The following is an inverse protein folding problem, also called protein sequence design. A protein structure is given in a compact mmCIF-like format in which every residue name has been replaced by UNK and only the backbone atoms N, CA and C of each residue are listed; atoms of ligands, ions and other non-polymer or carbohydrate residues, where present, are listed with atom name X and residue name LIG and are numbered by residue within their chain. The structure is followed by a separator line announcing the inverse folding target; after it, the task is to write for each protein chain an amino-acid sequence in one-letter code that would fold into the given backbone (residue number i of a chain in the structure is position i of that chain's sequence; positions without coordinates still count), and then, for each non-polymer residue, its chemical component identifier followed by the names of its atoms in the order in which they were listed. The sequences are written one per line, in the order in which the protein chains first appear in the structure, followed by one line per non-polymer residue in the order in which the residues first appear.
data_IF_613913476675
#
_entry.id   IF_613913476675
#
_cell.length_a   1.000
_cell.length_b   1.000
_cell.length_c   1.000
_cell.angle_alpha   90.00
_cell.angle_beta   90.00
_cell.angle_gamma   90.00
#
_symmetry.space_group_name_H-M   'P 1'
#
loop_
_entity.id
_entity.type
_entity.pdbx_description
1 polymer ?
#
# COMPACT_ATOMS: atom_id res chain seq x y z
N UNK A 1 22.50 -40.69 40.22
CA UNK A 1 21.29 -39.86 39.68
C UNK A 1 21.78 -38.60 39.28
N UNK A 2 20.74 -38.40 37.68
CA UNK A 2 21.06 -37.06 36.94
C UNK A 2 19.53 -35.91 37.66
N UNK A 3 19.95 -35.20 38.46
CA UNK A 3 18.71 -34.33 38.75
C UNK A 3 18.43 -33.53 37.29
N UNK A 4 16.84 -34.07 37.32
CA UNK A 4 16.22 -33.12 36.33
C UNK A 4 15.70 -32.08 36.93
N UNK A 5 15.97 -31.24 35.98
CA UNK A 5 15.44 -30.04 36.61
C UNK A 5 14.12 -29.24 36.39
N UNK A 6 12.99 -29.14 36.78
CA UNK A 6 12.10 -28.30 36.74
C UNK A 6 11.96 -27.02 36.29
N UNK A 7 10.88 -27.12 34.71
CA UNK A 7 11.02 -25.42 34.81
C UNK A 7 9.81 -24.75 35.58
N UNK A 8 10.53 -23.92 36.37
CA UNK A 8 9.92 -22.68 37.12
C UNK A 8 10.22 -22.39 38.33
N UNK A 9 11.13 -23.09 39.03
CA UNK A 9 11.61 -23.57 40.09
C UNK A 9 13.14 -22.34 40.32
N UNK A 10 13.24 -21.32 39.68
CA UNK A 10 14.47 -20.46 39.62
C UNK A 10 13.36 -18.96 39.76
N UNK A 11 13.86 -18.30 40.74
CA UNK A 11 13.59 -16.91 40.68
C UNK A 11 14.66 -16.23 40.09
N UNK A 12 13.90 -15.72 38.71
CA UNK A 12 14.94 -15.10 37.63
C UNK A 12 15.34 -13.76 38.54
N UNK A 13 16.76 -13.71 38.46
CA UNK A 13 17.30 -12.76 39.20
C UNK A 13 17.69 -11.62 38.15
N UNK A 14 17.85 -11.91 36.73
CA UNK A 14 17.61 -10.85 35.95
C UNK A 14 17.03 -11.55 34.69
N UNK A 15 16.24 -10.69 34.02
CA UNK A 15 15.50 -11.49 32.77
C UNK A 15 16.19 -10.44 31.47
N UNK A 16 16.76 -11.41 31.03
CA UNK A 16 17.39 -10.40 29.44
C UNK A 16 16.14 -11.26 28.70
N UNK A 17 15.37 -10.34 28.02
CA UNK A 17 14.46 -10.23 27.11
C UNK A 17 14.62 -9.11 26.17
N UNK A 18 14.91 -9.34 24.96
CA UNK A 18 15.11 -8.59 23.82
C UNK A 18 13.40 -7.99 23.20
N UNK A 19 12.80 -6.62 22.62
CA UNK A 19 11.87 -6.65 22.76
C UNK A 19 11.29 -6.91 21.24
N UNK A 20 9.94 -7.43 20.85
CA UNK A 20 9.57 -7.71 19.63
C UNK A 20 10.01 -7.20 18.48
N UNK A 21 10.56 -8.07 17.35
CA UNK A 21 11.40 -7.41 16.28
C UNK A 21 10.51 -7.50 14.80
N UNK A 22 10.05 -6.42 14.03
CA UNK A 22 9.08 -6.61 13.13
C UNK A 22 9.62 -6.14 11.86
N UNK A 23 10.30 -6.41 11.07
CA UNK A 23 10.81 -6.21 9.81
C UNK A 23 10.05 -6.37 8.54
N UNK A 24 10.48 -6.23 7.55
CA UNK A 24 8.60 -5.98 5.97
C UNK A 24 10.52 -5.13 5.32
N UNK A 25 10.20 -5.60 3.85
CA UNK A 25 10.85 -6.00 2.62
C UNK A 25 10.55 -6.00 1.48
N UNK A 26 10.46 -5.68 0.60
CA UNK A 26 9.98 -5.95 -1.15
C UNK A 26 11.31 -5.35 -2.07
N UNK A 27 11.62 -6.76 -2.98
CA UNK A 27 12.32 -6.54 -3.81
C UNK A 27 11.52 -6.55 -5.11
N UNK A 28 11.97 -5.56 -5.83
CA UNK A 28 10.75 -5.13 -7.28
C UNK A 28 11.59 -5.65 -8.29
N UNK A 29 11.34 -6.23 -9.63
CA UNK A 29 11.82 -5.86 -11.09
C UNK A 29 13.01 -6.26 -10.79
N UNK A 30 13.64 -7.49 -10.32
CA UNK A 30 14.69 -8.13 -10.63
C UNK A 30 15.21 -8.90 -11.50
N UNK A 31 15.80 -8.80 -12.30
CA UNK A 31 16.20 -9.01 -13.86
C UNK A 31 17.85 -8.67 -14.70
N UNK A 32 18.37 -9.10 -15.12
CA UNK A 32 19.48 -9.06 -15.68
C UNK A 32 18.99 -9.08 -17.84
N UNK A 33 19.48 -8.05 -18.16
CA UNK A 33 19.29 -8.21 -19.83
C UNK A 33 20.77 -7.92 -20.62
N UNK A 34 21.04 -8.39 -22.00
CA UNK A 34 21.70 -7.99 -22.58
C UNK A 34 21.19 -7.24 -23.80
N UNK A 35 21.63 -5.89 -24.24
CA UNK A 35 21.38 -5.31 -25.30
C UNK A 35 22.21 -4.85 -26.31
N UNK A 36 21.86 -3.97 -27.42
CA UNK A 36 22.74 -3.67 -28.49
C UNK A 36 23.11 -2.63 -28.49
N UNK A 37 24.05 -2.13 -29.34
CA UNK A 37 24.64 -0.70 -29.13
C UNK A 37 23.13 0.39 -29.51
N UNK A 38 23.31 0.95 -29.18
CA UNK A 38 22.41 2.56 -29.68
C UNK A 38 21.34 1.98 -28.49
N UNK A 39 20.94 1.26 -27.87
CA UNK A 39 19.84 1.02 -27.14
C UNK A 39 20.08 1.82 -25.68
N UNK A 40 19.16 2.50 -25.23
CA UNK A 40 18.39 3.73 -24.40
C UNK A 40 17.58 3.19 -23.40
N UNK A 41 17.43 3.26 -22.12
CA UNK A 41 16.27 3.55 -21.53
C UNK A 41 15.69 4.83 -20.95
N UNK A 42 14.58 5.47 -21.27
CA UNK A 42 14.02 6.63 -21.23
C UNK A 42 14.15 6.98 -19.53
N UNK A 43 14.46 8.41 -19.31
CA UNK A 43 14.26 8.96 -18.04
C UNK A 43 13.23 8.64 -17.46
N UNK A 44 13.23 8.61 -16.04
CA UNK A 44 12.02 8.00 -14.64
C UNK A 44 12.84 8.12 -13.59
N UNK A 45 11.57 8.15 -12.29
CA UNK A 45 12.02 8.33 -11.45
C UNK A 45 11.35 6.96 -10.45
N UNK A 46 11.69 6.55 -9.28
CA UNK A 46 10.55 5.90 -8.55
C UNK A 46 10.90 5.75 -6.86
N UNK A 47 9.91 4.89 -6.31
CA UNK A 47 10.07 5.19 -4.64
C UNK A 47 11.31 3.90 -4.10
N UNK A 48 12.03 3.37 -4.89
CA UNK A 48 12.71 2.12 -4.70
C UNK A 48 14.01 3.03 -4.72
N UNK A 49 15.03 2.00 -4.18
CA UNK A 49 16.52 2.09 -4.30
C UNK A 49 16.63 0.66 -5.30
N UNK A 50 17.78 1.48 -6.11
CA UNK A 50 17.81 0.86 -7.25
C UNK A 50 19.30 0.37 -7.21
N UNK A 51 20.01 -1.05 -7.37
CA UNK A 51 20.77 -1.12 -7.44
C UNK A 51 21.49 -2.05 -8.97
N UNK A 52 22.39 -0.89 -9.91
CA UNK A 52 22.36 -1.23 -10.94
C UNK A 52 23.82 -1.45 -11.38
N UNK A 53 24.35 -3.05 -11.75
CA UNK A 53 25.38 -3.71 -12.02
C UNK A 53 25.81 -3.71 -13.08
N UNK A 54 26.73 -3.58 -13.36
CA UNK A 54 27.30 -3.37 -15.34
C UNK A 54 27.85 -4.73 -15.12
N UNK A 55 27.55 -5.99 -16.08
CA UNK A 55 28.07 -7.52 -16.51
C UNK A 55 29.21 -7.98 -17.29
N UNK A 56 28.71 -6.46 -18.31
CA UNK A 56 29.58 -6.54 -19.51
C UNK A 56 29.18 -5.26 -20.50
N UNK A 57 30.22 -4.59 -21.13
CA UNK A 57 30.07 -3.60 -22.18
C UNK A 57 30.13 -2.05 -21.16
N UNK A 58 29.26 -1.10 -22.01
CA UNK A 58 29.76 0.11 -21.20
C UNK A 58 28.18 0.70 -20.60
N UNK A 59 28.18 0.99 -19.58
CA UNK A 59 26.55 1.85 -19.37
C UNK A 59 26.86 3.14 -19.16
N UNK A 60 26.35 4.16 -19.61
CA UNK A 60 26.11 5.93 -19.39
C UNK A 60 24.85 5.72 -18.76
N UNK A 61 24.69 6.50 -16.85
CA UNK A 61 23.42 6.33 -16.31
C UNK A 61 23.46 7.50 -15.93
N UNK A 62 22.53 8.57 -16.50
CA UNK A 62 22.36 9.98 -16.28
C UNK A 62 21.39 9.91 -14.49
N UNK A 63 21.84 10.26 -13.70
CA UNK A 63 21.27 10.37 -12.59
C UNK A 63 21.01 12.11 -11.92
N UNK A 64 19.85 12.43 -11.85
CA UNK A 64 19.53 13.92 -11.89
C UNK A 64 20.67 14.60 -13.13
N UNK A 65 21.68 15.73 -13.08
CA UNK A 65 22.08 16.18 -13.43
C UNK A 65 24.25 15.22 -13.79
N UNK A 66 23.78 14.64 -13.22
CA UNK A 66 25.27 14.19 -12.89
C UNK A 66 25.44 12.61 -14.23
N UNK A 67 26.24 12.25 -15.19
CA UNK A 67 26.24 11.36 -15.77
C UNK A 67 27.73 10.54 -14.63
N UNK A 68 27.37 9.23 -15.12
CA UNK A 68 27.81 8.18 -14.47
C UNK A 68 28.56 7.21 -15.47
N UNK A 69 29.68 7.08 -15.70
CA UNK A 69 30.19 5.60 -16.68
C UNK A 69 30.36 4.74 -15.82
N UNK A 70 29.68 3.82 -16.18
CA UNK A 70 29.66 2.32 -15.19
C UNK A 70 30.59 1.04 -16.11
N UNK A 71 31.64 0.41 -15.75
CA UNK A 71 32.27 -0.78 -16.34
C UNK A 71 31.75 -2.07 -16.03
N UNK A 72 32.02 -3.15 -16.37
CA UNK A 72 31.74 -4.34 -16.13
C UNK A 72 32.30 -4.45 -14.54
N UNK A 73 31.32 -4.88 -13.89
CA UNK A 73 31.90 -5.13 -12.19
C UNK A 73 30.90 -3.70 -11.52
N UNK A 74 30.98 -2.97 -12.03
CA UNK A 74 31.02 -1.45 -11.30
C UNK A 74 29.29 -1.81 -11.05
N UNK A 75 29.19 -1.31 -9.50
CA UNK A 75 27.74 -0.72 -8.68
C UNK A 75 27.58 0.57 -9.09
N UNK A 76 26.09 0.53 -9.36
CA UNK A 76 25.53 2.16 -8.77
C UNK A 76 24.64 1.84 -8.32
N UNK A 77 24.63 2.93 -7.35
CA UNK A 77 23.31 3.09 -5.99
C UNK A 77 22.87 4.08 -6.68
N UNK A 78 21.01 3.96 -7.07
CA UNK A 78 20.23 4.88 -7.29
C UNK A 78 19.46 5.43 -6.46
N UNK A 79 19.29 6.37 -5.95
CA UNK A 79 18.76 6.26 -4.28
C UNK A 79 17.10 7.05 -4.97
N UNK A 80 16.29 6.41 -3.78
CA UNK A 80 14.82 6.77 -4.15
C UNK A 80 14.30 7.65 -4.38
N UNK A 81 13.40 8.05 -5.14
CA UNK A 81 12.82 9.30 -5.97
C UNK A 81 13.91 10.72 -6.56
N UNK A 82 15.26 9.43 -7.07
CA UNK A 82 15.97 10.31 -8.16
C UNK A 82 15.43 9.90 -9.60
N UNK A 83 15.27 11.29 -10.22
CA UNK A 83 14.97 10.86 -11.94
C UNK A 83 16.75 10.67 -12.41
N UNK A 84 16.62 8.90 -13.36
CA UNK A 84 17.64 8.72 -14.05
C UNK A 84 16.98 8.35 -15.07
N UNK A 85 18.15 7.90 -16.23
CA UNK A 85 18.42 7.39 -17.29
C UNK A 85 19.65 6.71 -17.65
N UNK A 86 19.04 5.37 -18.50
CA UNK A 86 20.07 5.34 -18.79
C UNK A 86 20.27 4.41 -20.15
N UNK A 87 21.83 4.23 -20.93
CA UNK A 87 22.11 4.05 -22.22
C UNK A 87 23.52 3.19 -22.48
N UNK A 88 23.50 2.36 -23.45
CA UNK A 88 24.21 2.12 -23.82
C UNK A 88 25.49 2.63 -24.68
N UNK A 89 26.73 2.59 -23.92
CA UNK A 89 28.02 3.32 -24.45
C UNK A 89 29.09 1.76 -25.39
N UNK A 90 29.30 2.27 -26.35
CA UNK A 90 30.45 1.25 -27.27
C UNK A 90 29.43 0.47 -28.27
N UNK A 91 30.46 -0.50 -29.34
CA UNK A 91 29.79 -1.29 -30.19
C UNK A 91 29.22 -2.68 -29.89
N UNK A 92 29.80 -2.99 -29.00
CA UNK A 92 29.31 -4.43 -28.89
C UNK A 92 28.35 -4.65 -27.86
N UNK A 93 28.01 -3.42 -27.63
CA UNK A 93 26.22 -3.72 -26.74
C UNK A 93 26.62 -3.71 -24.73
N UNK A 94 25.87 -3.79 -24.71
CA UNK A 94 26.48 -4.03 -22.98
C UNK A 94 25.16 -5.38 -22.19
N UNK A 95 25.59 -5.41 -21.20
CA UNK A 95 24.73 -6.44 -20.13
C UNK A 95 24.87 -6.09 -18.77
N UNK A 96 23.77 -5.91 -18.24
CA UNK A 96 23.53 -5.17 -16.48
C UNK A 96 22.40 -6.12 -16.52
N UNK A 97 23.12 -6.17 -14.72
CA UNK A 97 21.71 -6.74 -13.70
C UNK A 97 20.82 -5.57 -13.22
N UNK A 98 20.03 -5.47 -12.74
CA UNK A 98 18.76 -4.47 -11.80
C UNK A 98 18.11 -5.08 -10.58
N UNK A 99 18.40 -4.81 -9.32
CA UNK A 99 17.67 -4.92 -8.49
C UNK A 99 16.85 -3.40 -7.97
N UNK A 100 15.63 -3.80 -7.73
CA UNK A 100 14.95 -2.11 -7.11
C UNK A 100 14.67 -3.10 -4.88
N UNK A 101 14.81 -2.19 -4.45
CA UNK A 101 14.45 -2.62 -3.09
C UNK A 101 13.52 -1.52 -2.11
N UNK A 102 12.74 -1.72 -1.83
CA UNK A 102 12.33 -1.03 -0.65
C UNK A 102 11.76 -1.59 1.05
N UNK A 103 12.78 -1.19 1.95
CA UNK A 103 12.62 -1.95 3.38
C UNK A 103 11.66 -0.98 4.29
N UNK A 104 10.89 -1.82 4.91
CA UNK A 104 9.83 -0.95 5.98
C UNK A 104 10.37 -0.57 7.05
N UNK A 105 11.69 -0.03 7.18
CA UNK A 105 12.21 0.41 8.21
C UNK A 105 13.00 1.86 7.70
N UNK A 106 12.25 3.03 8.31
CA UNK A 106 12.83 4.47 7.94
C UNK A 106 14.49 4.68 8.22
N UNK A 107 14.96 4.43 9.30
CA UNK A 107 16.02 4.23 9.95
C UNK A 107 17.15 3.72 8.75
N UNK A 108 16.41 2.80 8.10
CA UNK A 108 17.76 1.45 7.32
C UNK A 108 17.48 2.84 5.84
N UNK A 109 16.20 3.34 5.26
CA UNK A 109 16.07 3.93 4.42
C UNK A 109 16.77 5.11 3.98
N UNK A 110 16.40 6.22 5.06
CA UNK A 110 16.52 7.49 5.51
C UNK A 110 17.94 8.11 4.48
N UNK A 111 19.43 6.96 4.81
CA UNK A 111 20.71 7.32 4.39
C UNK A 111 20.40 7.71 3.35
N UNK A 112 19.37 6.23 2.45
CA UNK A 112 20.04 6.42 0.98
C UNK A 112 19.66 7.41 0.30
N UNK A 113 18.39 8.70 0.93
CA UNK A 113 18.07 9.45 0.09
C UNK A 113 19.11 10.62 0.30
N UNK A 114 20.11 10.49 0.97
CA UNK A 114 20.95 11.20 1.01
C UNK A 114 22.69 10.81 0.45
N UNK A 115 22.48 9.70 -0.24
CA UNK A 115 23.60 9.52 -1.04
C UNK A 115 23.99 10.34 -2.24
N UNK A 116 25.42 10.42 -2.06
CA UNK A 116 25.92 12.06 -2.84
C UNK A 116 26.75 10.82 -3.66
N UNK A 117 27.73 10.23 -3.17
CA UNK A 117 28.51 9.21 -4.04
C UNK A 117 27.80 8.07 -4.47
N UNK A 118 27.30 7.97 -5.61
CA UNK A 118 26.60 7.01 -6.05
C UNK A 118 27.20 5.74 -7.05
N UNK A 119 28.11 5.87 -7.72
CA UNK A 119 29.31 5.39 -8.33
C UNK A 119 30.36 4.17 -7.21
N UNK A 120 29.78 3.08 -7.61
CA UNK A 120 30.74 2.10 -6.63
C UNK A 120 31.14 1.16 -7.54
N UNK A 121 33.00 1.80 -7.83
CA UNK A 121 34.32 0.75 -8.84
C UNK A 121 33.69 -1.00 -8.31
N UNK A 122 34.08 -1.67 -9.29
CA UNK A 122 33.91 -2.95 -9.04
C UNK A 122 34.92 -3.44 -7.78
N UNK A 123 35.60 -2.84 -7.82
CA UNK A 123 37.11 -3.24 -6.41
C UNK A 123 37.05 -2.29 -5.73
N UNK A 124 35.64 -1.81 -5.42
CA UNK A 124 35.10 -1.43 -3.93
C UNK A 124 35.06 -1.87 -3.06
N UNK A 125 35.20 -1.64 -1.95
CA UNK A 125 34.85 -2.73 -0.58
C UNK A 125 33.02 -3.14 -0.80
N UNK A 126 32.40 -1.87 -0.83
CA UNK A 126 30.82 -2.05 -1.06
C UNK A 126 30.92 -3.18 -2.09
N UNK A 127 31.36 -3.37 -3.51
CA UNK A 127 30.64 -3.78 -4.47
C UNK A 127 31.33 -5.08 -4.32
N UNK A 128 32.59 -5.31 -4.20
CA UNK A 128 33.33 -6.66 -3.44
C UNK A 128 32.14 -7.55 -2.31
N UNK A 129 31.54 -6.72 -1.50
CA UNK A 129 30.96 -7.72 -0.38
C UNK A 129 30.01 -7.47 -1.03
N UNK A 130 28.65 -7.30 -2.03
CA UNK A 130 27.67 -7.29 -2.42
C UNK A 130 27.57 -7.88 -3.72
N UNK A 131 28.46 -8.40 -4.29
CA UNK A 131 28.74 -8.89 -5.41
C UNK A 131 28.39 -10.24 -5.54
N UNK A 132 28.64 -11.57 -4.39
CA UNK A 132 28.14 -12.66 -4.07
C UNK A 132 26.58 -12.88 -3.87
N UNK A 133 26.02 -11.83 -3.31
CA UNK A 133 24.58 -11.66 -2.91
C UNK A 133 23.60 -11.25 -3.70
N UNK A 134 24.46 -10.33 -4.66
CA UNK A 134 24.06 -9.91 -5.80
C UNK A 134 23.47 -10.99 -7.16
N UNK A 135 24.98 -11.61 -7.35
CA UNK A 135 24.76 -12.94 -8.08
C UNK A 135 24.08 -14.10 -8.05
N UNK A 136 23.82 -14.46 -6.55
CA UNK A 136 22.97 -14.85 -5.96
C UNK A 136 21.34 -15.14 -7.13
N UNK A 137 20.94 -13.99 -6.74
CA UNK A 137 19.82 -13.58 -7.52
C UNK A 137 19.75 -13.69 -8.81
N UNK A 138 21.35 -13.21 -9.56
CA UNK A 138 21.34 -13.30 -11.70
C UNK A 138 21.35 -14.24 -11.50
N UNK A 139 21.95 -15.74 -10.92
CA UNK A 139 21.61 -17.03 -11.19
C UNK A 139 20.25 -17.56 -11.13
N UNK A 140 19.47 -17.02 -9.81
CA UNK A 140 17.86 -17.17 -9.59
C UNK A 140 17.02 -16.89 -10.87
N UNK A 141 17.20 -15.27 -11.34
CA UNK A 141 16.85 -14.83 -12.16
C UNK A 141 16.68 -15.55 -13.41
N UNK A 142 17.47 -16.41 -13.74
CA UNK A 142 17.99 -17.15 -14.94
C UNK A 142 17.52 -18.40 -15.35
N UNK A 143 16.50 -18.85 -14.03
CA UNK A 143 15.91 -19.75 -14.28
C UNK A 143 14.86 -20.13 -14.35
N UNK A 144 14.35 -20.66 -15.71
CA UNK A 144 13.02 -20.34 -16.10
C UNK A 144 11.65 -20.59 -14.87
N UNK A 145 12.14 -21.73 -13.84
CA UNK A 145 11.23 -22.46 -12.81
C UNK A 145 11.15 -21.26 -11.47
N UNK A 146 12.25 -20.14 -11.96
CA UNK A 146 12.57 -19.54 -10.29
C UNK A 146 11.39 -19.17 -9.42
N UNK A 147 11.94 -19.67 -8.21
CA UNK A 147 11.38 -19.17 -6.77
C UNK A 147 10.25 -20.39 -6.75
N UNK A 148 9.97 -21.23 -7.51
CA UNK A 148 9.09 -22.44 -7.52
C UNK A 148 8.92 -23.72 -6.25
N UNK A 149 10.08 -23.53 -5.35
CA UNK A 149 9.68 -24.42 -4.52
C UNK A 149 10.21 -23.49 -2.88
N UNK A 150 9.58 -23.94 -2.13
CA UNK A 150 9.54 -22.90 -1.02
C UNK A 150 10.87 -22.70 -0.18
N UNK A 151 12.10 -24.27 -0.21
CA UNK A 151 13.11 -23.65 -0.59
C UNK A 151 13.64 -22.70 -1.35
N UNK A 152 13.78 -22.19 -2.49
CA UNK A 152 14.27 -21.45 -3.01
C UNK A 152 13.55 -19.67 -2.53
N UNK A 153 12.43 -19.93 -2.25
CA UNK A 153 12.00 -18.60 -1.90
C UNK A 153 12.38 -18.55 -0.48
N UNK A 154 12.58 -19.55 0.84
CA UNK A 154 13.81 -18.90 2.02
C UNK A 154 15.11 -18.64 1.62
N UNK A 155 15.83 -19.24 0.94
CA UNK A 155 17.06 -19.13 0.44
C UNK A 155 16.85 -17.86 -0.05
N UNK A 156 15.96 -17.22 -1.05
CA UNK A 156 15.87 -15.49 -1.76
C UNK A 156 15.87 -14.66 -0.65
N UNK A 157 15.04 -15.02 0.13
CA UNK A 157 14.78 -14.23 1.26
C UNK A 157 16.08 -14.17 2.49
N UNK A 158 16.85 -15.19 2.84
CA UNK A 158 17.72 -15.32 3.37
C UNK A 158 18.63 -14.25 2.59
N UNK A 159 18.48 -14.39 1.88
CA UNK A 159 19.94 -13.65 0.91
C UNK A 159 19.46 -12.38 0.50
N UNK A 160 18.37 -12.27 0.62
CA UNK A 160 17.55 -10.43 0.88
C UNK A 160 18.04 -9.94 2.49
N UNK A 161 17.90 -10.60 3.30
CA UNK A 161 18.39 -10.06 4.89
C UNK A 161 20.07 -9.54 5.06
N UNK A 162 21.09 -10.70 4.12
CA UNK A 162 21.90 -10.75 4.27
C UNK A 162 22.22 -9.13 3.44
N UNK A 163 22.11 -9.15 1.69
CA UNK A 163 21.83 -8.05 1.02
C UNK A 163 21.54 -6.12 1.79
N UNK A 164 20.23 -6.85 2.80
CA UNK A 164 19.76 -5.82 3.63
C UNK A 164 21.15 -4.95 4.62
N UNK A 165 21.54 -6.16 5.59
CA UNK A 165 22.33 -6.18 6.50
C UNK A 165 23.87 -5.76 5.93
N UNK A 166 24.55 -6.30 4.59
CA UNK A 166 25.46 -5.28 4.17
C UNK A 166 25.19 -3.90 3.77
N UNK A 167 24.16 -3.58 3.17
CA UNK A 167 24.18 -2.20 2.91
C UNK A 167 23.71 -1.31 4.02
N UNK A 168 23.30 -1.86 5.43
CA UNK A 168 23.03 -1.07 6.22
C UNK A 168 24.41 -0.84 7.03
N UNK A 169 25.61 -2.26 6.83
CA UNK A 169 26.44 -2.12 8.10
C UNK A 169 27.46 -0.73 7.48
N UNK A 170 27.48 -0.49 6.07
CA UNK A 170 28.36 0.05 4.76
C UNK A 170 27.91 1.51 5.33
N UNK A 171 26.44 2.20 5.95
CA UNK A 171 25.78 3.20 6.26
C UNK A 171 26.70 3.50 7.75
N UNK A 172 27.12 2.69 8.68
CA UNK A 172 27.46 2.83 9.88
C UNK A 172 29.21 2.89 9.98
N UNK A 173 29.64 2.15 9.22
CA UNK A 173 31.41 2.32 9.06
C UNK A 173 31.88 3.03 8.24
N UNK A 174 31.56 3.91 7.56
CA UNK A 174 32.27 4.93 7.09
C UNK A 174 31.73 6.35 7.65
N UNK A 175 32.92 6.48 8.37
CA UNK A 175 33.35 8.08 8.92
C UNK A 175 32.97 8.87 8.21
N UNK A 176 31.97 9.26 7.04
CA UNK A 176 31.89 9.85 5.93
C UNK A 176 31.10 11.06 6.14
N UNK A 177 30.55 11.22 7.67
CA UNK A 177 29.59 12.35 7.91
C UNK A 177 28.04 11.81 8.09
N UNK A 178 27.73 10.76 8.54
CA UNK A 178 26.46 10.50 9.02
C UNK A 178 26.81 10.35 11.10
N UNK A 179 28.16 10.95 11.39
CA UNK A 179 27.66 11.30 13.01
C UNK A 179 27.00 12.14 12.83
N UNK A 180 25.73 11.89 14.02
CA UNK A 180 24.90 12.93 14.35
C UNK A 180 24.69 14.12 13.67
N UNK A 181 23.27 13.39 13.05
CA UNK A 181 22.24 14.67 12.96
C UNK A 181 21.71 14.43 13.63
N UNK A 182 21.32 15.23 14.61
CA UNK A 182 20.02 16.04 15.35
C UNK A 182 18.56 15.94 14.97
N UNK A 183 18.30 15.21 15.09
CA UNK A 183 17.29 15.30 14.05
C UNK A 183 16.19 16.63 15.08
N UNK A 184 15.38 17.46 14.40
CA UNK A 184 14.46 18.34 14.98
C UNK A 184 13.47 17.52 15.56
N UNK A 185 12.74 17.91 16.51
CA UNK A 185 11.75 17.14 17.24
C UNK A 185 10.85 17.35 16.48
N UNK A 186 10.48 18.49 15.55
CA UNK A 186 9.47 18.57 14.10
C UNK A 186 9.48 17.27 13.43
N UNK A 187 10.47 17.10 12.49
CA UNK A 187 11.24 16.34 12.07
C UNK A 187 10.74 14.71 12.45
N UNK A 188 11.51 14.46 14.04
CA UNK A 188 11.19 12.92 14.40
C UNK A 188 9.40 12.94 14.21
N UNK A 189 8.69 13.79 14.66
CA UNK A 189 7.47 13.43 14.64
C UNK A 189 6.64 13.76 13.43
N UNK A 190 7.19 14.71 12.69
CA UNK A 190 6.56 14.00 10.95
C UNK A 190 7.03 12.61 10.24
N UNK A 191 7.65 12.29 10.68
CA UNK A 191 8.46 11.00 10.35
C UNK A 191 8.02 10.14 11.01
N UNK A 192 7.79 9.78 12.72
CA UNK A 192 6.83 9.44 13.12
C UNK A 192 5.44 9.18 13.12
N UNK A 193 4.74 10.52 12.56
CA UNK A 193 3.65 10.47 11.71
C UNK A 193 3.44 9.90 10.50
N UNK A 194 4.19 9.79 10.01
CA UNK A 194 4.32 9.24 8.37
C UNK A 194 4.49 7.35 8.96
N UNK A 195 5.07 7.09 9.46
CA UNK A 195 5.30 5.58 9.57
C UNK A 195 4.24 5.08 10.39
N UNK A 196 3.39 5.85 11.30
CA UNK A 196 2.11 5.88 12.21
C UNK A 196 1.22 5.58 11.07
N UNK A 197 1.25 5.88 10.17
CA UNK A 197 0.00 6.60 9.29
C UNK A 197 0.11 5.38 8.20
N UNK A 198 1.25 4.10 7.99
CA UNK A 198 1.10 3.57 6.96
C UNK A 198 1.27 2.11 8.07
N UNK A 199 1.49 1.94 9.50
CA UNK A 199 1.33 1.11 10.16
C UNK A 199 -0.47 1.34 10.29
N UNK A 200 -0.75 1.55 11.10
CA UNK A 200 -2.24 2.03 10.58
C UNK A 200 -3.12 1.79 9.68
N UNK A 201 -2.65 2.17 8.71
CA UNK A 201 -3.38 1.45 7.76
C UNK A 201 -3.22 -0.06 6.75
N UNK A 202 -2.20 -0.42 7.27
CA UNK A 202 -1.93 -1.86 7.04
C UNK A 202 -2.59 -2.18 8.33
N UNK A 203 -3.17 -2.10 9.80
CA UNK A 203 -3.82 -2.34 10.78
C UNK A 203 -5.09 -2.52 10.38
N UNK A 204 -5.56 -1.20 9.74
CA UNK A 204 -6.75 -0.98 9.38
C UNK A 204 -7.23 -2.17 8.26
N UNK A 205 -6.73 -2.50 7.19
CA UNK A 205 -6.83 -3.92 6.27
C UNK A 205 -6.56 -5.18 6.80
N UNK A 206 -6.04 -5.07 7.84
CA UNK A 206 -5.29 -6.49 8.29
C UNK A 206 -7.29 -6.51 9.15
N UNK A 207 -7.32 -5.92 10.18
CA UNK A 207 -8.77 -5.59 10.73
C UNK A 207 -10.05 -5.82 9.68
N UNK A 208 -10.14 -5.19 8.52
CA UNK A 208 -11.17 -5.16 8.00
C UNK A 208 -11.04 -6.85 7.36
N UNK A 209 -10.04 -7.68 7.11
CA UNK A 209 -10.09 -8.75 6.40
C UNK A 209 -10.94 -9.59 7.62
N UNK A 210 -10.63 -9.75 8.57
CA UNK A 210 -11.71 -10.00 9.68
C UNK A 210 -12.61 -10.45 9.73
N UNK A 211 -13.46 -9.26 9.22
CA UNK A 211 -14.47 -8.46 8.93
C UNK A 211 -15.60 -9.70 7.93
N UNK A 212 -14.86 -10.41 6.99
CA UNK A 212 -15.57 -10.76 5.78
C UNK A 212 -15.01 -12.12 5.91
N UNK A 213 -13.98 -13.18 6.96
CA UNK A 213 -15.06 -14.40 6.95
C UNK A 213 -13.25 -15.04 6.24
N UNK A 214 -12.72 -14.14 5.02
CA UNK A 214 -11.93 -14.70 4.68
C UNK A 214 -10.54 -15.98 4.85
N UNK A 215 -10.63 -15.53 6.23
CA UNK A 215 -9.41 -16.28 6.78
C UNK A 215 -9.70 -17.88 6.79
N UNK A 216 -9.12 -18.68 6.30
CA UNK A 216 -8.76 -20.02 6.56
C UNK A 216 -8.05 -20.31 7.88
N UNK A 217 -8.48 -21.49 8.68
CA UNK A 217 -8.18 -21.79 9.98
C UNK A 217 -6.00 -21.42 10.56
N UNK A 218 -5.43 -21.68 9.03
CA UNK A 218 -3.83 -20.94 9.95
C UNK A 218 -3.84 -19.50 9.47
N UNK A 219 -4.52 -18.71 8.62
CA UNK A 219 -4.65 -17.55 8.62
C UNK A 219 -4.89 -16.62 10.15
N UNK A 220 -5.61 -17.17 10.72
CA UNK A 220 -6.14 -16.55 12.28
C UNK A 220 -4.41 -16.46 12.76
N UNK A 221 -3.83 -17.40 13.23
CA UNK A 221 -2.51 -17.20 13.63
C UNK A 221 -1.43 -16.35 13.28
N UNK A 222 -1.28 -15.82 12.05
CA UNK A 222 -0.61 -14.96 11.40
C UNK A 222 -1.17 -13.47 11.83
N UNK A 223 -2.57 -13.77 11.56
CA UNK A 223 -2.97 -12.21 11.69
C UNK A 223 -3.11 -11.86 13.30
N UNK A 224 -3.28 -12.70 14.19
CA UNK A 224 -2.85 -12.71 15.76
C UNK A 224 -1.60 -12.24 15.94
N UNK A 225 -0.48 -12.32 15.44
CA UNK A 225 1.06 -11.84 15.48
C UNK A 225 0.86 -10.44 15.18
N UNK A 226 0.35 -10.30 14.15
CA UNK A 226 0.24 -8.94 13.36
C UNK A 226 -0.82 -7.79 13.91
N UNK A 227 -1.03 -8.00 14.92
CA UNK A 227 -2.90 -7.01 15.45
C UNK A 227 -1.88 -6.70 16.97
N UNK A 228 -2.57 -5.79 17.77
CA UNK A 228 -2.22 -4.80 18.94
C UNK A 228 -2.72 -6.30 20.25
N UNK A 229 -1.44 -6.80 21.03
CA UNK A 229 -1.61 -7.72 22.25
C UNK A 229 -3.81 -7.71 22.50
N UNK A 230 -4.52 -8.47 22.91
CA UNK A 230 -5.80 -9.19 23.24
C UNK A 230 -5.34 -9.93 24.22
N UNK A 231 -6.15 -10.16 25.25
CA UNK A 231 -7.14 -10.82 25.75
C UNK A 231 -8.58 -11.43 25.23
N UNK A 232 -9.33 -9.54 25.27
CA UNK A 232 -10.65 -9.88 24.61
C UNK A 232 -10.96 -8.67 23.49
N UNK A 233 -11.62 -8.84 22.78
CA UNK A 233 -12.01 -8.09 21.40
C UNK A 233 -13.29 -7.20 21.93
N UNK A 234 -13.58 -5.90 21.20
CA UNK A 234 -14.70 -5.47 21.29
C UNK A 234 -15.01 -4.74 19.68
N UNK A 235 -16.20 -4.85 19.34
CA UNK A 235 -16.50 -4.28 17.89
C UNK A 235 -17.81 -3.21 17.98
N UNK A 236 -17.51 -2.25 17.48
CA UNK A 236 -18.73 -0.85 17.34
C UNK A 236 -18.90 -0.55 15.75
N UNK A 237 -20.05 -0.39 15.58
CA UNK A 237 -20.27 0.52 14.44
C UNK A 237 -20.82 1.64 14.70
N UNK A 238 -20.62 2.74 13.87
CA UNK A 238 -21.58 3.73 13.63
C UNK A 238 -22.27 3.97 12.74
N UNK A 239 -23.69 4.69 12.64
CA UNK A 239 -24.05 4.74 11.81
C UNK A 239 -25.09 6.26 11.81
N UNK A 240 -25.44 6.60 10.48
CA UNK A 240 -26.54 7.96 10.68
C UNK A 240 -27.80 7.78 10.36
N UNK A 241 -28.83 7.65 11.44
CA UNK A 241 -30.24 7.33 10.83
C UNK A 241 -30.87 7.39 9.65
N UNK A 242 -30.80 8.41 9.14
CA UNK A 242 -31.24 8.85 7.62
C UNK A 242 -30.35 8.50 6.44
N UNK A 243 -29.17 8.30 6.61
CA UNK A 243 -28.11 7.86 5.37
C UNK A 243 -27.38 6.87 6.10
N UNK A 244 -26.51 5.95 4.96
CA UNK A 244 -25.14 5.35 5.48
C UNK A 244 -23.94 6.01 5.08
N UNK A 245 -24.00 7.19 4.38
CA UNK A 245 -22.83 7.95 4.27
C UNK A 245 -23.12 9.46 5.09
N UNK A 246 -21.83 10.15 5.19
CA UNK A 246 -21.99 11.21 6.01
C UNK A 246 -20.59 12.02 5.73
N UNK A 247 -20.50 13.21 5.57
CA UNK A 247 -19.33 14.17 4.99
C UNK A 247 -17.77 13.44 5.57
N UNK A 248 -16.27 13.83 5.12
CA UNK A 248 -15.59 13.88 5.89
C UNK A 248 -15.05 14.26 7.04
N UNK A 249 -15.26 15.44 7.04
CA UNK A 249 -14.99 15.82 8.25
C UNK A 249 -16.00 15.95 9.50
N UNK A 250 -17.30 15.29 9.10
CA UNK A 250 -17.58 14.41 10.71
C UNK A 250 -17.66 13.36 10.61
N UNK A 251 -17.11 12.37 9.55
CA UNK A 251 -16.42 11.09 9.83
C UNK A 251 -15.11 11.13 10.54
N UNK A 252 -13.99 12.14 10.17
CA UNK A 252 -13.02 12.16 11.15
C UNK A 252 -13.53 12.51 12.44
N UNK A 253 -14.22 13.54 12.80
CA UNK A 253 -14.49 13.93 14.09
C UNK A 253 -14.79 13.16 14.91
N UNK A 254 -15.70 12.14 14.48
CA UNK A 254 -16.11 11.01 15.25
C UNK A 254 -15.49 9.69 15.25
N UNK A 255 -14.61 9.62 14.50
CA UNK A 255 -13.10 8.67 14.50
C UNK A 255 -12.69 9.15 15.36
N UNK A 256 -12.15 10.17 15.30
CA UNK A 256 -11.22 11.41 16.75
C UNK A 256 -12.04 10.92 17.90
N UNK A 257 -13.42 11.67 18.35
CA UNK A 257 -14.28 10.74 19.50
C UNK A 257 -14.06 9.87 20.08
N UNK A 258 -14.74 8.47 18.97
CA UNK A 258 -14.89 7.10 19.46
C UNK A 258 -13.17 6.55 19.99
N UNK A 259 -11.85 6.70 19.14
CA UNK A 259 -11.07 6.81 19.91
C UNK A 259 -10.42 7.25 20.93
N UNK A 260 -11.07 8.85 21.41
CA UNK A 260 -10.67 8.89 22.70
C UNK A 260 -11.05 8.63 23.92
N UNK A 261 -12.96 8.16 23.53
CA UNK A 261 -13.09 7.48 24.92
C UNK A 261 -13.10 6.27 24.75
N UNK A 262 -12.64 5.30 23.36
CA UNK A 262 -12.29 3.41 23.76
C UNK A 262 -10.91 3.71 24.01
N UNK A 263 -10.47 3.84 24.15
CA UNK A 263 -8.57 4.38 24.35
C UNK A 263 -8.16 4.31 25.70
N UNK A 264 -9.62 4.40 26.96
CA UNK A 264 -9.54 4.24 28.05
C UNK A 264 -9.35 2.44 28.03
N UNK A 265 -10.00 1.69 27.43
CA UNK A 265 -10.23 0.23 26.96
C UNK A 265 -8.86 -0.64 26.58
N UNK A 266 -8.56 -0.23 25.89
CA UNK A 266 -7.72 -0.81 25.15
C UNK A 266 -7.22 -0.18 23.37
N UNK A 267 -5.99 -0.85 22.65
CA UNK A 267 -5.80 -0.14 21.33
C UNK A 267 -7.07 -0.14 20.95
N UNK A 268 -7.35 1.05 20.07
CA UNK A 268 -8.25 1.44 19.05
C UNK A 268 -8.06 1.27 17.69
N UNK A 269 -8.96 0.43 16.94
CA UNK A 269 -8.48 0.24 15.21
C UNK A 269 -9.79 1.35 15.11
N UNK A 270 -9.44 2.03 13.97
CA UNK A 270 -10.73 2.90 13.02
C UNK A 270 -10.81 1.99 11.85
N UNK A 271 -12.39 1.85 11.23
CA UNK A 271 -12.08 1.55 9.97
C UNK A 271 -12.84 2.49 9.33
N UNK A 272 -12.59 3.59 8.69
CA UNK A 272 -13.23 3.88 7.66
C UNK A 272 -13.75 3.41 6.60
N UNK A 273 -14.66 2.68 6.43
CA UNK A 273 -15.17 2.10 5.26
C UNK A 273 -16.14 2.71 5.14
N UNK A 274 -17.87 1.75 4.80
CA UNK A 274 -18.99 1.95 3.84
C UNK A 274 -19.24 2.85 5.54
N UNK A 275 -19.14 1.85 6.96
CA UNK A 275 -19.98 2.14 8.30
C UNK A 275 -18.18 2.56 9.13
N UNK A 276 -18.48 4.02 9.76
CA UNK A 276 -17.25 3.62 10.87
C UNK A 276 -17.31 3.04 11.84
N UNK A 277 -16.39 1.92 12.10
CA UNK A 277 -16.23 0.87 13.15
C UNK A 277 -15.06 0.66 13.73
N UNK A 278 -15.20 0.79 15.40
CA UNK A 278 -14.00 0.89 16.34
C UNK A 278 -13.96 -0.56 16.43
N UNK A 279 -12.78 -1.42 16.16
CA UNK A 279 -12.51 -2.98 17.05
C UNK A 279 -10.98 -1.79 18.47
N UNK A 280 -11.43 -2.74 19.01
CA UNK A 280 -11.08 -2.78 20.63
C UNK A 280 -10.43 -3.55 21.17
N UNK A 281 -8.95 -3.77 21.03
CA UNK A 281 -7.86 -4.85 21.74
C UNK A 281 -7.78 -4.47 22.76
N UNK A 282 -7.74 -5.62 23.67
CA UNK A 282 -7.23 -5.16 25.33
C UNK A 282 -6.84 -6.30 25.99
N UNK A 283 -5.31 -6.45 26.32
CA UNK A 283 -5.03 -6.86 26.72
C UNK A 283 -5.05 -7.05 28.55
N UNK A 284 -6.36 -6.49 28.96
CA UNK A 284 -6.72 -6.33 30.31
C UNK A 284 -7.19 -7.54 30.77
N UNK A 285 -7.12 -8.18 31.84
CA UNK A 285 -7.66 -9.23 32.73
C UNK A 285 -9.06 -9.48 32.83
N UNK A 286 -9.80 -8.55 33.53
CA UNK A 286 -10.99 -7.74 33.44
C UNK A 286 -11.47 -7.20 32.18
N UNK A 287 -12.62 -7.80 31.76
CA UNK A 287 -13.63 -6.87 31.19
C UNK A 287 -14.58 -5.79 31.72
N UNK A 288 -14.35 -4.62 31.58
CA UNK A 288 -14.74 -3.39 32.29
C UNK A 288 -15.98 -3.52 31.78
N UNK A 289 -17.19 -2.33 32.04
CA UNK A 289 -18.74 -2.40 32.10
C UNK A 289 -18.31 -1.82 30.41
N UNK A 290 -17.89 -2.35 28.97
CA UNK A 290 -18.09 -1.58 27.89
C UNK A 290 -19.20 -1.48 27.34
N UNK A 291 -19.66 -1.82 27.97
CA UNK A 291 -21.78 -1.14 26.96
C UNK A 291 -21.63 -0.01 27.76
N UNK A 292 -21.48 0.63 28.89
CA UNK A 292 -21.24 1.62 29.82
C UNK A 292 -20.43 2.67 28.88
N UNK A 293 -19.33 2.27 28.27
CA UNK A 293 -18.58 3.01 27.48
C UNK A 293 -19.03 3.44 26.21
N UNK A 294 -19.85 2.70 25.67
CA UNK A 294 -20.43 2.23 24.16
C UNK A 294 -21.04 3.42 24.49
N UNK A 295 -22.50 3.31 25.16
CA UNK A 295 -23.66 4.79 25.64
C UNK A 295 -23.11 5.96 26.03
N UNK A 296 -21.79 5.86 26.46
CA UNK A 296 -21.26 6.96 26.94
C UNK A 296 -20.50 8.03 25.39
N UNK A 297 -19.53 7.11 24.68
CA UNK A 297 -19.41 7.36 23.49
C UNK A 297 -21.02 7.48 22.55
N UNK A 298 -22.07 6.83 22.19
CA UNK A 298 -22.89 7.53 21.47
C UNK A 298 -23.27 8.83 21.87
N UNK A 299 -23.72 8.92 23.20
CA UNK A 299 -24.50 10.25 23.76
C UNK A 299 -22.75 11.09 23.45
N UNK A 300 -22.23 11.20 23.05
CA UNK A 300 -20.86 12.45 22.97
C UNK A 300 -20.82 12.50 21.49
N UNK A 301 -21.09 11.51 20.45
CA UNK A 301 -20.99 11.54 19.19
C UNK A 301 -22.29 12.29 18.70
N UNK A 302 -23.83 12.16 19.59
CA UNK A 302 -24.77 12.81 19.16
C UNK A 302 -24.57 14.09 19.71
N UNK A 303 -23.70 14.14 20.60
CA UNK A 303 -23.99 15.82 21.00
C UNK A 303 -22.88 16.90 20.56
N UNK A 304 -22.04 15.40 19.78
CA UNK A 304 -20.74 17.12 19.53
C UNK A 304 -20.40 16.93 17.73
N UNK A 305 -21.15 15.89 17.04
CA UNK A 305 -21.01 15.60 15.74
C UNK A 305 -22.06 15.82 14.93
N UNK A 306 -23.14 14.91 15.44
CA UNK A 306 -24.98 14.86 14.48
C UNK A 306 -25.46 14.19 15.70
N UNK A 307 -26.91 14.93 15.87
CA UNK A 307 -27.59 14.13 16.86
C UNK A 307 -28.58 12.90 15.98
N UNK A 308 -28.32 12.67 14.77
CA UNK A 308 -29.04 11.41 14.35
C UNK A 308 -28.16 10.28 14.43
N UNK A 309 -26.66 10.61 15.01
CA UNK A 309 -25.31 9.36 14.86
C UNK A 309 -26.17 8.17 15.82
N UNK A 310 -25.87 6.99 15.98
CA UNK A 310 -26.32 5.56 16.41
C UNK A 310 -24.86 4.93 16.60
N UNK A 311 -24.78 4.09 17.80
CA UNK A 311 -23.78 3.25 17.87
C UNK A 311 -24.36 1.63 17.68
N UNK A 312 -24.03 1.10 17.19
CA UNK A 312 -24.60 -0.43 17.41
C UNK A 312 -23.50 -1.28 18.09
N UNK A 313 -23.18 -1.65 19.35
CA UNK A 313 -22.73 -2.86 19.97
C UNK A 313 -22.58 -4.61 19.28
N UNK A 314 -21.48 -4.63 18.95
CA UNK A 314 -21.07 -6.23 18.43
C UNK A 314 -21.01 -7.22 19.93
N UNK A 315 -20.64 -6.97 20.51
CA UNK A 315 -20.24 -7.33 21.56
C UNK A 315 -18.93 -7.51 21.95
N UNK A 316 -18.65 -8.41 22.79
CA UNK A 316 -16.81 -8.93 23.11
C UNK A 316 -16.96 -10.23 22.83
N UNK A 317 -15.18 -10.56 22.70
CA UNK A 317 -14.70 -11.51 22.41
C UNK A 317 -13.96 -12.06 22.88
N UNK A 318 -13.16 -13.24 22.87
CA UNK A 318 -11.42 -13.62 22.99
C UNK A 318 -10.93 -14.53 21.93
N UNK A 319 -12.06 -14.72 20.81
CA UNK A 319 -11.45 -15.19 19.43
C UNK A 319 -11.57 -14.79 18.84
N UNK A 320 -10.59 -14.86 17.67
CA UNK A 320 -10.28 -13.57 16.59
C UNK A 320 -10.98 -14.04 15.42
N UNK A 321 -11.46 -15.32 15.61
CA UNK A 321 -12.39 -15.78 14.46
C UNK A 321 -13.88 -15.36 14.63
N UNK A 322 -14.71 -14.40 15.87
CA UNK A 322 -15.80 -14.32 15.87
C UNK A 322 -15.88 -12.74 15.75
N UNK A 323 -14.84 -12.02 15.21
CA UNK A 323 -14.71 -10.50 15.20
C UNK A 323 -15.68 -10.47 13.71
N UNK A 324 -16.18 -11.28 12.74
CA UNK A 324 -16.52 -11.11 11.88
C UNK A 324 -18.25 -11.38 12.00
N UNK A 325 -18.66 -11.67 12.91
CA UNK A 325 -19.54 -12.30 13.70
C UNK A 325 -20.22 -10.92 14.86
N UNK A 326 -19.39 -10.54 14.78
CA UNK A 326 -19.29 -9.27 16.03
C UNK A 326 -20.04 -8.25 15.06
N UNK A 327 -18.97 -7.63 14.00
CA UNK A 327 -19.31 -6.91 13.33
C UNK A 327 -20.46 -6.92 12.43
N UNK A 328 -21.04 -8.08 12.09
CA UNK A 328 -22.46 -8.51 12.00
C UNK A 328 -23.46 -7.92 12.99
N UNK A 329 -22.92 -8.63 14.19
CA UNK A 329 -23.94 -7.81 15.23
C UNK A 329 -24.20 -5.87 15.53
N UNK A 330 -22.76 -6.04 15.42
CA UNK A 330 -23.14 -4.36 15.61
C UNK A 330 -24.03 -3.48 14.70
N UNK A 331 -24.34 -4.44 13.17
CA UNK A 331 -24.70 -3.56 12.09
C UNK A 331 -26.09 -4.12 12.30
N UNK A 332 -26.85 -5.20 12.95
CA UNK A 332 -28.37 -5.22 12.91
C UNK A 332 -29.02 -4.72 14.23
N UNK A 333 -27.79 -3.95 15.28
CA UNK A 333 -28.41 -3.17 15.90
C UNK A 333 -29.33 -1.39 15.60
N UNK A 334 -28.77 -1.87 14.07
CA UNK A 334 -29.17 -0.08 13.37
C UNK A 334 -30.74 -0.88 12.53
N UNK A 335 -31.03 -1.92 12.47
CA UNK A 335 -32.10 -2.35 11.84
C UNK A 335 -33.15 -2.69 12.59
N UNK A 336 -32.86 -2.38 14.06
CA UNK A 336 -33.82 -3.43 15.57
C UNK A 336 -35.30 -2.47 15.46
N UNK A 337 -34.95 -1.06 14.12
CA UNK A 337 -36.05 0.14 14.74
C UNK A 337 -36.73 -0.23 13.22
N UNK A 338 -36.45 -1.24 12.47
CA UNK A 338 -37.37 -1.24 11.29
C UNK A 338 -38.06 -2.41 11.05
N UNK A 339 -39.42 -2.20 10.72
CA UNK A 339 -40.27 -3.09 10.44
C UNK A 339 -39.99 -4.84 9.63
N UNK A 340 -38.43 -4.90 9.52
CA UNK A 340 -38.50 -6.10 8.82
C UNK A 340 -36.82 -5.94 8.51
N UNK A 341 -36.07 -6.44 9.84
CA UNK A 341 -34.15 -7.06 9.82
C UNK A 341 -33.89 -7.54 8.84
N UNK A 342 -34.55 -8.60 8.61
CA UNK A 342 -33.76 -9.83 7.56
C UNK A 342 -33.95 -9.24 5.79
N UNK A 343 -34.62 -8.11 5.69
CA UNK A 343 -35.08 -7.89 4.18
C UNK A 343 -33.96 -6.75 4.32
N UNK A 344 -33.31 -5.50 5.15
CA UNK A 344 -32.32 -4.71 4.49
C UNK A 344 -31.13 -5.20 5.23
N UNK A 345 -30.88 -6.01 5.83
CA UNK A 345 -29.37 -6.82 6.23
C UNK A 345 -28.73 -7.39 5.24
N UNK A 346 -29.66 -7.96 4.26
CA UNK A 346 -29.30 -8.64 3.12
C UNK A 346 -29.38 -7.20 1.68
N UNK A 347 -30.05 -6.80 1.98
CA UNK A 347 -30.19 -5.43 0.98
C UNK A 347 -28.59 -4.88 1.11
N UNK A 348 -28.69 -4.08 2.77
CA UNK A 348 -26.89 -3.29 2.69
C UNK A 348 -25.83 -4.37 2.23
N UNK A 349 -25.85 -5.72 2.69
CA UNK A 349 -24.92 -6.35 1.98
C UNK A 349 -24.86 -6.98 0.48
N UNK A 350 -26.07 -6.81 -0.13
CA UNK A 350 -25.99 -7.08 -1.52
C UNK A 350 -25.40 -5.86 -2.32
N UNK A 351 -26.23 -4.13 -1.85
CA UNK A 351 -25.65 -3.11 -2.22
C UNK A 351 -24.10 -3.12 -2.27
N UNK A 352 -23.38 -2.96 -1.12
CA UNK A 352 -22.43 -3.00 -0.66
C UNK A 352 -21.70 -3.98 -1.82
N UNK A 353 -22.04 -5.62 -2.21
CA UNK A 353 -21.18 -6.28 -2.89
C UNK A 353 -21.44 -5.73 -4.21
N UNK A 354 -22.32 -5.05 -4.70
CA UNK A 354 -22.57 -4.32 -6.09
C UNK A 354 -21.88 -3.44 -6.51
N UNK A 355 -21.59 -2.26 -5.91
CA UNK A 355 -20.88 -1.70 -5.42
C UNK A 355 -19.13 -1.50 -5.75
N UNK A 356 -19.13 -2.81 -4.88
CA UNK A 356 -17.26 -2.80 -4.69
C UNK A 356 -17.20 -3.89 -5.36
N UNK A 357 -18.05 -4.55 -6.51
CA UNK A 357 -17.61 -5.23 -7.45
C UNK A 357 -17.64 -4.15 -8.42
N UNK A 358 -19.21 -3.48 -8.96
CA UNK A 358 -18.84 -2.10 -9.75
C UNK A 358 -17.39 -1.06 -10.28
N UNK A 359 -16.79 -1.16 -8.74
CA UNK A 359 -15.68 -0.15 -8.41
C UNK A 359 -14.41 -1.03 -9.20
N UNK A 360 -14.13 -2.21 -8.63
CA UNK A 360 -13.31 -3.18 -9.28
C UNK A 360 -13.39 -3.30 -10.71
N UNK A 361 -14.36 -3.38 -10.92
CA UNK A 361 -14.83 -4.22 -12.74
C UNK A 361 -14.27 -2.45 -13.65
N UNK A 362 -14.61 -1.12 -13.00
CA UNK A 362 -14.19 -0.29 -13.41
C UNK A 362 -12.80 0.20 -13.02
N UNK A 363 -11.75 -0.27 -12.09
CA UNK A 363 -10.64 -0.22 -12.41
C UNK A 363 -9.70 -1.31 -13.41
N UNK A 364 -10.17 -2.40 -13.63
CA UNK A 364 -9.78 -3.14 -14.03
C UNK A 364 -10.06 -3.36 -15.85
N UNK A 365 -11.48 -2.76 -15.99
CA UNK A 365 -11.51 -2.56 -17.40
C UNK A 365 -11.93 -1.65 -17.56
N UNK A 366 -11.47 -0.46 -17.42
CA UNK A 366 -12.10 1.08 -17.89
C UNK A 366 -11.19 0.60 -19.25
N UNK A 367 -10.16 0.11 -19.99
CA UNK A 367 -9.74 0.22 -21.22
C UNK A 367 -10.61 -0.77 -22.12
N UNK A 368 -11.43 -1.34 -22.00
CA UNK A 368 -12.47 -1.89 -22.78
C UNK A 368 -13.26 -1.11 -23.19
N UNK A 369 -13.63 -0.79 -24.62
CA UNK A 369 -14.19 0.13 -25.68
C UNK A 369 -15.85 -0.66 -24.62
N UNK A 370 -16.45 -1.85 -24.99
CA UNK A 370 -17.58 -2.35 -24.96
C UNK A 370 -17.87 -2.61 -23.68
N UNK A 371 -17.40 -1.73 -22.24
CA UNK A 371 -17.38 -1.68 -20.73
C UNK A 371 -18.75 -0.64 -20.93
N UNK A 372 -19.92 -1.17 -20.24
CA UNK A 372 -20.96 -0.12 -19.88
C UNK A 372 -21.30 -1.07 -18.88
N UNK A 373 -22.54 -0.01 -18.51
CA UNK A 373 -23.19 -0.16 -17.06
C UNK A 373 -24.26 -1.51 -17.52
N UNK A 374 -24.69 -1.84 -18.28
CA UNK A 374 -25.38 -3.17 -19.13
C UNK A 374 -24.93 -3.99 -19.01
N UNK A 375 -23.55 -4.22 -19.25
CA UNK A 375 -22.99 -5.76 -19.32
C UNK A 375 -22.17 -5.45 -17.54
N UNK A 376 -22.18 -4.81 -17.07
CA UNK A 376 -21.61 -4.77 -15.60
C UNK A 376 -23.11 -5.14 -14.81
N UNK A 377 -24.41 -4.79 -14.84
CA UNK A 377 -25.72 -4.98 -15.01
C UNK A 377 -25.91 -6.74 -14.55
N UNK A 378 -25.90 -7.12 -16.17
CA UNK A 378 -26.10 -8.61 -16.42
C UNK A 378 -25.18 -9.17 -15.67
N UNK A 379 -23.64 -9.03 -15.37
CA UNK A 379 -23.08 -9.82 -14.78
C UNK A 379 -23.31 -9.70 -13.08
N UNK A 380 -24.44 -9.02 -12.95
CA UNK A 380 -24.95 -8.80 -11.33
C UNK A 380 -26.15 -9.54 -11.05
N UNK A 381 -26.94 -9.89 -12.21
CA UNK A 381 -28.19 -10.26 -12.37
C UNK A 381 -29.54 -8.94 -11.80
N UNK A 382 -28.57 -8.16 -12.16
CA UNK A 382 -29.55 -6.64 -11.51
C UNK A 382 -30.16 -5.95 -12.71
N UNK A 383 -31.05 -5.09 -12.75
CA UNK A 383 -31.42 -3.86 -13.58
C UNK A 383 -30.54 -2.64 -13.82
N UNK A 384 -30.81 -2.43 -15.12
CA UNK A 384 -29.44 -1.57 -15.54
C UNK A 384 -29.63 -0.46 -14.97
N UNK A 385 -30.93 0.52 -14.63
CA UNK A 385 -32.00 1.52 -13.73
C UNK A 385 -31.60 1.02 -12.45
N UNK A 386 -31.67 -0.34 -11.91
CA UNK A 386 -31.47 -0.21 -10.49
C UNK A 386 -29.92 -0.12 -10.50
N UNK A 387 -28.71 -0.20 -11.24
CA UNK A 387 -27.58 -0.36 -11.10
C UNK A 387 -26.79 1.39 -11.00
N UNK A 388 -27.86 1.95 -12.03
CA UNK A 388 -27.50 3.12 -12.11
C UNK A 388 -28.11 4.53 -10.60
N UNK A 389 -29.04 4.13 -10.90
CA UNK A 389 -29.54 4.86 -9.62
C UNK A 389 -28.47 4.41 -8.38
N UNK A 390 -28.68 3.40 -7.94
CA UNK A 390 -28.06 2.37 -6.89
C UNK A 390 -26.36 2.86 -6.92
N UNK A 391 -25.56 3.36 -7.81
CA UNK A 391 -24.59 3.62 -7.95
C UNK A 391 -24.26 5.14 -8.12
N UNK A 392 -25.04 6.18 -8.39
CA UNK A 392 -25.77 7.73 -8.67
C UNK A 392 -25.51 7.99 -7.15
N UNK A 393 -26.38 6.83 -6.29
CA UNK A 393 -27.02 7.21 -5.02
C UNK A 393 -25.45 6.95 -3.86
N UNK A 394 -25.01 6.03 -4.71
CA UNK A 394 -24.00 5.60 -2.97
C UNK A 394 -22.24 6.54 -3.91
N UNK A 395 -22.55 6.52 -4.91
CA UNK A 395 -20.94 7.56 -5.50
C UNK A 395 -20.95 8.85 -5.12
N UNK A 396 -21.86 9.41 -5.25
CA UNK A 396 -22.45 10.85 -5.75
C UNK A 396 -22.25 11.08 -7.24
N UNK A 397 -21.41 10.05 -7.86
CA UNK A 397 -21.45 10.09 -9.46
C UNK A 397 -22.21 9.15 -10.58
N UNK A 398 -22.83 9.72 -11.14
CA UNK A 398 -23.08 8.63 -12.38
C UNK A 398 -21.97 7.70 -12.70
N UNK A 399 -21.83 6.23 -12.98
CA UNK A 399 -21.21 5.40 -13.59
C UNK A 399 -20.34 6.04 -14.75
N UNK A 400 -21.03 6.45 -15.62
CA UNK A 400 -20.14 7.07 -17.13
C UNK A 400 -19.31 7.88 -16.57
N UNK A 401 -19.55 8.67 -14.95
CA UNK A 401 -18.97 9.94 -15.18
C UNK A 401 -17.31 9.02 -14.48
N UNK A 402 -17.90 8.42 -13.04
CA UNK A 402 -16.79 7.39 -12.72
C UNK A 402 -15.79 6.84 -13.56
N UNK A 403 -16.70 5.81 -14.83
CA UNK A 403 -15.25 5.77 -15.81
C UNK A 403 -14.73 6.76 -16.41
N UNK A 404 -14.94 7.49 -16.75
CA UNK A 404 -14.44 8.78 -17.70
C UNK A 404 -13.19 9.24 -16.66
N UNK A 405 -13.48 9.28 -15.22
CA UNK A 405 -12.63 10.15 -14.58
C UNK A 405 -11.76 9.33 -14.31
N UNK A 406 -11.52 7.69 -14.41
CA UNK A 406 -11.07 6.61 -14.48
C UNK A 406 -9.58 6.74 -15.78
N UNK A 407 -10.31 6.57 -16.74
CA UNK A 407 -10.14 7.04 -18.13
C UNK A 407 -8.94 8.16 -18.68
N UNK A 408 -9.61 8.95 -17.86
CA UNK A 408 -8.60 10.11 -18.15
C UNK A 408 -7.43 10.49 -17.29
N UNK A 409 -7.45 10.21 -15.89
CA UNK A 409 -6.67 10.15 -14.62
C UNK A 409 -5.61 9.32 -15.69
N UNK A 410 -5.59 7.54 -16.68
CA UNK A 410 -5.15 7.03 -17.24
C UNK A 410 -4.47 7.50 -18.21
N UNK A 411 -5.44 8.59 -18.93
CA UNK A 411 -4.60 9.29 -19.96
C UNK A 411 -4.01 10.27 -19.92
N UNK A 412 -4.05 10.55 -18.48
CA UNK A 412 -2.95 12.46 -18.22
C UNK A 412 -1.78 11.36 -17.73
N UNK A 413 -1.91 10.39 -17.37
CA UNK A 413 -0.90 9.77 -16.70
C UNK A 413 -0.14 8.89 -18.48
N UNK A 414 -0.79 8.33 -19.42
CA UNK A 414 0.04 8.26 -20.67
C UNK A 414 0.34 9.30 -21.62
N UNK A 415 -0.32 9.84 -21.28
CA UNK A 415 0.38 11.70 -21.93
C UNK A 415 1.86 12.13 -21.71
N UNK A 416 1.92 12.17 -20.18
CA UNK A 416 3.20 12.73 -19.15
C UNK A 416 4.17 11.45 -19.64
N UNK A 417 3.69 10.39 -19.55
CA UNK A 417 4.87 9.56 -19.66
C UNK A 417 5.34 8.50 -20.40
N UNK A 418 4.39 8.57 -21.58
CA UNK A 418 4.98 7.59 -23.33
C UNK A 418 4.69 8.77 -24.38
N UNK A 419 5.68 8.38 -25.09
CA UNK A 419 5.47 8.77 -26.34
C UNK A 419 4.16 8.70 -27.17
N UNK A 420 3.63 7.77 -26.83
CA UNK A 420 2.58 7.17 -27.79
C UNK A 420 1.90 8.66 -28.20
N UNK A 421 1.21 8.00 -29.62
CA UNK A 421 0.16 8.95 -30.12
C UNK A 421 -0.83 9.29 -29.73
N UNK A 422 -1.78 9.94 -29.67
CA UNK A 422 -2.75 10.24 -29.02
C UNK A 422 -4.26 9.66 -29.83
N UNK A 423 -3.93 8.95 -30.85
CA UNK A 423 -4.96 7.88 -31.33
C UNK A 423 -4.61 6.42 -30.38
N UNK A 424 -3.47 6.49 -30.46
CA UNK A 424 -2.61 5.28 -29.35
C UNK A 424 -3.34 5.10 -28.25
N UNK A 425 -3.14 6.38 -27.28
CA UNK A 425 -3.40 6.94 -26.08
C UNK A 425 -5.12 6.76 -25.32
N UNK A 426 -6.57 6.97 -27.12
CA UNK A 426 -7.14 6.93 -27.34
C UNK A 426 -7.92 5.76 -26.76
N UNK A 427 -7.09 4.51 -27.37
CA UNK A 427 -7.41 3.09 -27.69
C UNK A 427 -7.36 2.40 -26.90
N UNK A 428 -5.96 2.76 -25.71
CA UNK A 428 -5.41 2.05 -24.53
C UNK A 428 -6.05 2.61 -23.37
N UNK A 429 -6.50 4.05 -23.46
CA UNK A 429 -7.84 4.49 -22.06
C UNK A 429 -9.49 3.74 -22.58
N UNK A 430 -9.46 3.10 -23.72
CA UNK A 430 -10.56 2.70 -23.80
C UNK A 430 -12.06 3.52 -24.85
N UNK A 431 -11.33 4.75 -25.18
CA UNK A 431 -12.06 5.31 -26.89
C UNK A 431 -11.62 5.05 -28.02
N UNK A 432 -12.94 5.15 -29.02
CA UNK A 432 -12.64 4.77 -30.35
C UNK A 432 -12.28 5.89 -31.10
N UNK A 433 -13.15 6.71 -30.81
CA UNK A 433 -13.04 8.06 -31.54
C UNK A 433 -12.29 8.89 -30.70
N UNK A 434 -11.02 9.44 -32.03
CA UNK A 434 -9.85 9.73 -30.67
C UNK A 434 -10.60 11.54 -31.36
N UNK A 435 -11.01 12.28 -31.84
CA UNK A 435 -11.90 13.46 -32.24
C UNK A 435 -13.14 13.85 -30.92
N UNK A 436 -14.07 12.47 -30.23
CA UNK A 436 -14.44 13.10 -29.23
C UNK A 436 -13.46 12.78 -27.96
N UNK A 437 -12.75 11.87 -27.98
CA UNK A 437 -11.34 11.91 -26.61
C UNK A 437 -10.98 13.01 -26.31
N UNK A 438 -10.58 13.62 -27.94
CA UNK A 438 -9.83 15.27 -27.87
C UNK A 438 -10.62 16.38 -27.28
N UNK A 439 -12.08 16.42 -27.32
CA UNK A 439 -12.79 17.25 -26.78
C UNK A 439 -13.38 16.95 -25.72
N UNK A 440 -13.75 15.62 -25.56
CA UNK A 440 -14.22 15.70 -23.61
C UNK A 440 -12.94 15.90 -22.91
N UNK A 441 -11.31 15.30 -23.47
CA UNK A 441 -10.14 15.85 -22.82
C UNK A 441 -10.13 17.59 -22.11
N UNK A 442 -10.38 18.22 -23.51
CA UNK A 442 -10.43 19.33 -23.24
C UNK A 442 -11.22 19.93 -22.46
N UNK A 443 -12.42 19.59 -22.74
CA UNK A 443 -13.84 20.05 -21.86
C UNK A 443 -13.35 19.56 -19.90
N UNK A 444 -12.89 18.77 -19.54
CA UNK A 444 -12.75 18.33 -18.41
C UNK A 444 -11.26 19.09 -17.83
N UNK A 445 -9.92 19.35 -18.50
CA UNK A 445 -9.24 19.86 -18.83
C UNK A 445 -8.51 21.13 -18.65
N UNK A 446 -9.29 21.77 -19.46
CA UNK A 446 -9.29 23.17 -19.87
C UNK A 446 -8.55 22.85 -21.54
N UNK A 447 -7.30 21.93 -21.59
CA UNK A 447 -6.64 21.91 -22.70
C UNK A 447 -6.39 20.72 -23.52
N UNK A 448 -6.73 20.76 -24.95
CA UNK A 448 -6.31 19.29 -25.56
C UNK A 448 -5.26 18.45 -25.31
N UNK A 449 -5.34 17.19 -25.30
CA UNK A 449 -4.50 16.10 -25.27
C UNK A 449 -2.74 16.41 -25.65
N UNK A 450 -3.49 17.30 -26.92
CA UNK A 450 -2.09 17.76 -27.28
C UNK A 450 -0.98 18.83 -26.42
N UNK A 451 -1.34 19.68 -26.76
CA UNK A 451 -1.61 21.12 -25.88
C UNK A 451 -1.23 20.28 -24.33
N UNK A 452 -1.77 19.49 -23.51
CA UNK A 452 -1.42 19.15 -22.33
C UNK A 452 -0.01 18.09 -22.33
N UNK A 453 0.25 17.31 -22.95
CA UNK A 453 1.47 17.10 -23.90
C UNK A 453 2.57 18.14 -23.59
N UNK A 454 2.27 18.90 -24.74
CA UNK A 454 3.38 20.24 -24.80
C UNK A 454 3.75 21.19 -23.94
N UNK A 455 2.33 21.05 -22.72
CA UNK A 455 3.04 22.17 -21.34
C UNK A 455 3.31 21.62 -20.21
N UNK A 456 3.31 19.67 -20.60
CA UNK A 456 3.72 18.70 -19.45
C UNK A 456 5.06 19.09 -19.74
N UNK A 457 5.52 18.87 -20.98
CA UNK A 457 6.94 19.15 -21.50
C UNK A 457 7.62 20.64 -21.04
N UNK A 458 8.65 21.52 -20.06
CA UNK A 458 9.48 22.35 -19.95
C UNK A 458 10.01 22.83 -21.17
N UNK A 459 9.95 23.86 -21.57
CA UNK A 459 10.67 24.41 -22.67
C UNK A 459 12.10 24.30 -22.65
N UNK A 460 12.75 23.18 -22.59
CA UNK A 460 14.38 23.20 -22.93
C UNK A 460 14.62 22.22 -24.07
N UNK A 461 14.38 21.26 -24.34
CA UNK A 461 14.70 19.98 -25.79
C UNK A 461 13.81 20.42 -26.64
N UNK A 462 14.91 21.60 -27.61
CA UNK A 462 14.77 21.36 -29.02
C UNK A 462 15.86 21.63 -29.58
N UNK A 463 16.61 20.03 -29.90
CA UNK A 463 17.60 20.08 -31.05
C UNK A 463 17.24 18.49 -31.39
#
# INVERSE_FOLDING_TARGET
MGEFFEPGSELVVDLHAMSNLHFSFQIYGIHWRSVRQGWSYAEHEHPLLELNLVLAGTQVTRVGDKEYVQRPGDLLLIPPGREHASRCEGIDGMTFFCLHLNIDDHFIMEPFYHLTDLLNPGHSDLTVRLRPLLDDFIEEASNPSGLSSTYQRIRMKANALSLITALSEMLLRDGSGFVDREFSDAERRTMLGAVKMREQTLMEKRVQDLFYGTLGAEASKIYEALLPSYRWISVCSISRRDTLYWDNRHRASAGSLLEEVLSSLGSVVIIDDLLLTAVVFSDRISVPPVEQKMLEAEKRLQKNVDPNLRLGFGGITSDLREVGSMYEQSLMAFSADSLDPASECRTIEFVNRIIRFAMNRLETEYANKDFSLGLLAESLDVSPNYLSALFTTETGMTFTQHLTRIRMEHAKRLLNETRLKIYQICQEVGYSDQAYFSRLFKSLEGRSPFNYREHSRIPGDND
#
